data_IF_916957024133
#
_entry.id   IF_916957024133
#
_cell.length_a   1.000
_cell.length_b   1.000
_cell.length_c   1.000
_cell.angle_alpha   90.00
_cell.angle_beta   90.00
_cell.angle_gamma   90.00
#
_symmetry.space_group_name_H-M   'P 1'
#
loop_
_entity.id
_entity.type
_entity.pdbx_description
1 polymer ?
2 non-polymer ?
3 non-polymer ?
4 non-polymer ?
5 water ?
#
# COMPACT_ATOMS: atom_id res chain seq x y z
N UNK A 2 -20.18 10.36 -1.73
CA UNK A 2 -19.16 9.30 -1.53
C UNK A 2 -17.76 9.85 -1.33
N UNK A 3 -16.94 9.11 -0.59
CA UNK A 3 -15.51 9.36 -0.55
C UNK A 3 -14.88 8.60 -1.71
N UNK A 4 -14.08 9.29 -2.51
CA UNK A 4 -13.40 8.63 -3.63
C UNK A 4 -11.90 8.55 -3.33
N UNK A 5 -11.37 7.34 -3.21
CA UNK A 5 -9.95 7.11 -2.96
C UNK A 5 -9.30 6.67 -4.24
N UNK A 6 -8.06 7.11 -4.43
CA UNK A 6 -7.33 6.79 -5.67
C UNK A 6 -7.06 5.29 -5.78
N UNK A 7 -6.59 4.69 -4.68
CA UNK A 7 -6.08 3.33 -4.70
C UNK A 7 -6.81 2.52 -3.65
N UNK A 8 -6.88 1.20 -3.87
CA UNK A 8 -7.67 0.31 -3.01
C UNK A 8 -7.36 0.40 -1.49
N UNK A 9 -6.07 0.36 -1.09
CA UNK A 9 -5.81 0.41 0.34
C UNK A 9 -6.17 1.74 0.99
N UNK A 10 -6.15 2.84 0.23
CA UNK A 10 -6.71 4.10 0.67
C UNK A 10 -8.24 3.99 0.83
N UNK A 11 -8.86 3.23 -0.08
CA UNK A 11 -10.28 2.87 0.05
C UNK A 11 -10.55 2.15 1.36
N UNK A 12 -9.70 1.18 1.73
CA UNK A 12 -9.84 0.49 3.02
C UNK A 12 -9.93 1.49 4.18
N UNK A 13 -9.00 2.44 4.20
CA UNK A 13 -8.92 3.39 5.31
C UNK A 13 -10.12 4.32 5.35
N UNK A 14 -10.45 4.89 4.19
CA UNK A 14 -11.61 5.77 4.05
C UNK A 14 -12.93 5.07 4.43
N UNK A 15 -13.05 3.79 4.10
CA UNK A 15 -14.30 3.07 4.37
C UNK A 15 -14.49 2.78 5.85
N UNK A 16 -13.38 2.70 6.59
CA UNK A 16 -13.46 2.62 8.06
C UNK A 16 -14.06 3.91 8.63
N UNK A 17 -13.65 5.07 8.08
CA UNK A 17 -14.05 6.36 8.65
C UNK A 17 -15.44 6.77 8.16
N UNK A 18 -15.78 6.40 6.92
CA UNK A 18 -17.04 6.81 6.28
C UNK A 18 -18.20 5.83 6.53
N UNK A 19 -17.90 4.73 7.22
CA UNK A 19 -18.87 3.65 7.40
C UNK A 19 -20.21 4.14 7.96
N UNK A 20 -21.28 3.80 7.26
CA UNK A 20 -22.63 4.21 7.68
C UNK A 20 -22.92 5.69 7.48
N UNK A 21 -21.97 6.44 6.91
CA UNK A 21 -22.15 7.88 6.66
C UNK A 21 -22.30 8.12 5.15
N UNK A 22 -21.32 7.66 4.37
CA UNK A 22 -21.44 7.69 2.91
C UNK A 22 -20.63 6.51 2.34
N UNK A 23 -20.87 6.19 1.07
CA UNK A 23 -20.13 5.12 0.38
C UNK A 23 -18.67 5.50 0.21
N UNK A 24 -17.80 4.50 0.13
CA UNK A 24 -16.43 4.73 -0.30
C UNK A 24 -16.27 4.06 -1.66
N UNK A 25 -15.60 4.77 -2.56
CA UNK A 25 -15.33 4.28 -3.90
C UNK A 25 -13.83 4.32 -4.22
N UNK A 26 -13.37 3.33 -4.99
CA UNK A 26 -12.00 3.31 -5.49
C UNK A 26 -11.98 3.72 -6.97
N UNK A 27 -11.14 4.69 -7.30
CA UNK A 27 -11.15 5.29 -8.63
C UNK A 27 -10.74 4.32 -9.73
N UNK A 28 -9.63 3.63 -9.51
CA UNK A 28 -9.01 2.83 -10.56
C UNK A 28 -8.97 1.33 -10.22
N UNK A 29 -9.04 0.48 -11.27
CA UNK A 29 -8.84 -0.95 -11.12
C UNK A 29 -7.42 -1.21 -10.63
N UNK A 30 -7.20 -2.35 -10.00
CA UNK A 30 -5.89 -2.67 -9.44
C UNK A 30 -4.77 -2.72 -10.49
N UNK A 31 -5.08 -3.22 -11.67
CA UNK A 31 -4.09 -3.41 -12.73
C UNK A 31 -3.45 -2.16 -13.30
N UNK A 32 -3.98 -0.99 -12.93
CA UNK A 32 -3.46 0.27 -13.42
C UNK A 32 -2.13 0.64 -12.73
N UNK A 33 -1.59 1.81 -13.09
CA UNK A 33 -0.32 2.33 -12.53
C UNK A 33 -0.33 3.86 -12.40
N UNK A 34 0.86 4.49 -12.44
CA UNK A 34 1.03 5.91 -12.09
C UNK A 34 1.38 6.89 -13.23
N UNK A 35 2.12 6.44 -14.25
CA UNK A 35 2.63 7.36 -15.29
C UNK A 35 2.09 7.13 -16.70
N UNK A 36 1.85 5.86 -17.05
CA UNK A 36 1.20 5.53 -18.32
C UNK A 36 -0.31 5.75 -18.25
N UNK A 37 -0.88 5.62 -17.05
CA UNK A 37 -2.34 5.74 -16.86
C UNK A 37 -2.85 7.16 -17.09
N UNK A 38 -3.87 7.29 -17.94
CA UNK A 38 -4.55 8.57 -18.14
C UNK A 38 -5.99 8.43 -17.64
N UNK A 39 -6.48 9.45 -16.95
CA UNK A 39 -7.86 9.43 -16.42
C UNK A 39 -8.88 9.65 -17.53
N UNK A 40 -9.94 8.85 -17.52
CA UNK A 40 -11.09 9.06 -18.38
C UNK A 40 -11.87 10.28 -17.90
N UNK A 41 -12.54 11.01 -18.83
CA UNK A 41 -13.36 12.14 -18.39
C UNK A 41 -14.37 11.72 -17.30
N UNK A 42 -14.80 10.46 -17.36
CA UNK A 42 -15.74 9.90 -16.38
C UNK A 42 -15.10 9.75 -14.99
N UNK A 43 -13.80 9.49 -14.97
CA UNK A 43 -13.04 9.45 -13.72
C UNK A 43 -12.98 10.86 -13.09
N UNK A 44 -12.69 11.86 -13.92
CA UNK A 44 -12.63 13.26 -13.48
C UNK A 44 -13.95 13.73 -12.87
N UNK A 45 -15.06 13.39 -13.54
CA UNK A 45 -16.41 13.68 -13.05
C UNK A 45 -16.65 13.11 -11.65
N UNK A 46 -16.26 11.85 -11.46
CA UNK A 46 -16.35 11.17 -10.17
C UNK A 46 -15.57 11.92 -9.09
N UNK A 47 -14.34 12.33 -9.40
CA UNK A 47 -13.53 13.14 -8.48
C UNK A 47 -14.19 14.44 -8.04
N UNK A 48 -14.76 15.15 -9.02
CA UNK A 48 -15.42 16.43 -8.77
C UNK A 48 -16.75 16.26 -8.06
N UNK A 49 -17.40 15.12 -8.23
CA UNK A 49 -18.65 14.83 -7.53
C UNK A 49 -18.46 14.30 -6.11
N UNK A 50 -17.24 13.88 -5.76
CA UNK A 50 -16.94 13.28 -4.46
C UNK A 50 -17.20 14.26 -3.32
N UNK A 51 -17.69 13.76 -2.19
CA UNK A 51 -17.65 14.53 -0.95
C UNK A 51 -16.20 14.80 -0.56
N UNK A 52 -15.34 13.82 -0.81
CA UNK A 52 -13.94 13.89 -0.42
C UNK A 52 -13.09 12.99 -1.30
N UNK A 53 -11.96 13.54 -1.75
CA UNK A 53 -10.97 12.79 -2.51
C UNK A 53 -9.79 12.44 -1.60
N UNK A 54 -9.35 11.18 -1.64
CA UNK A 54 -8.20 10.74 -0.86
C UNK A 54 -7.17 10.15 -1.83
N UNK A 55 -5.95 10.67 -1.78
CA UNK A 55 -4.88 10.17 -2.65
C UNK A 55 -3.54 10.40 -1.95
N UNK A 56 -2.50 9.74 -2.42
CA UNK A 56 -1.17 9.92 -1.84
C UNK A 56 -0.62 11.30 -2.20
N UNK A 57 -0.56 11.62 -3.49
CA UNK A 57 -0.11 12.94 -3.93
C UNK A 57 0.66 12.88 -5.23
N UNK A 58 1.13 14.05 -5.73
CA UNK A 58 1.71 14.18 -7.09
C UNK A 58 2.94 13.31 -7.40
N UNK A 59 3.64 12.82 -6.38
CA UNK A 59 4.76 11.88 -6.55
C UNK A 59 4.32 10.46 -6.74
N UNK A 60 3.05 10.18 -6.49
CA UNK A 60 2.53 8.83 -6.63
C UNK A 60 1.54 8.81 -7.82
N UNK A 61 0.29 9.23 -7.59
CA UNK A 61 -0.70 9.30 -8.68
C UNK A 61 -0.52 10.57 -9.50
N UNK A 62 0.61 10.64 -10.20
CA UNK A 62 0.97 11.79 -11.03
C UNK A 62 -0.14 12.10 -12.03
N UNK A 63 -0.78 11.05 -12.53
CA UNK A 63 -1.84 11.14 -13.51
C UNK A 63 -3.08 11.92 -13.04
N UNK A 64 -3.25 12.12 -11.73
CA UNK A 64 -4.42 12.86 -11.27
C UNK A 64 -4.16 14.23 -10.65
N UNK A 65 -2.90 14.62 -10.58
CA UNK A 65 -2.55 15.92 -10.01
C UNK A 65 -3.33 17.03 -10.68
N UNK A 66 -3.37 17.00 -12.02
CA UNK A 66 -4.07 18.02 -12.79
C UNK A 66 -5.56 18.06 -12.45
N UNK A 67 -6.18 16.89 -12.38
CA UNK A 67 -7.61 16.75 -12.10
C UNK A 67 -8.00 17.25 -10.72
N UNK A 68 -7.05 17.25 -9.82
CA UNK A 68 -7.29 17.54 -8.41
C UNK A 68 -7.06 19.02 -8.05
N UNK A 69 -6.45 19.78 -8.97
CA UNK A 69 -6.23 21.22 -8.79
C UNK A 69 -7.52 22.03 -8.64
N UNK A 70 -8.56 21.62 -9.35
CA UNK A 70 -9.84 22.31 -9.32
C UNK A 70 -10.71 21.92 -8.11
N UNK A 71 -10.26 20.93 -7.35
CA UNK A 71 -11.01 20.47 -6.18
C UNK A 71 -10.53 21.23 -4.93
N UNK A 72 -11.45 21.85 -4.19
CA UNK A 72 -10.98 22.65 -3.05
C UNK A 72 -10.29 21.82 -1.96
N UNK A 73 -9.42 22.49 -1.21
CA UNK A 73 -8.61 21.87 -0.17
C UNK A 73 -9.44 21.17 0.88
N UNK A 74 -10.61 21.73 1.20
CA UNK A 74 -11.46 21.15 2.23
C UNK A 74 -12.19 19.88 1.74
N UNK A 75 -12.01 19.55 0.47
CA UNK A 75 -12.59 18.34 -0.12
C UNK A 75 -11.53 17.34 -0.62
N UNK A 76 -10.29 17.51 -0.16
CA UNK A 76 -9.25 16.52 -0.44
C UNK A 76 -8.30 16.24 0.73
N UNK A 77 -7.85 14.99 0.81
CA UNK A 77 -6.76 14.59 1.69
C UNK A 77 -5.64 14.14 0.78
N UNK A 78 -4.53 14.87 0.84
CA UNK A 78 -3.36 14.57 0.05
C UNK A 78 -2.34 14.04 1.04
N UNK A 79 -2.25 12.71 1.12
CA UNK A 79 -1.59 12.08 2.24
C UNK A 79 -0.12 12.49 2.39
N UNK A 80 0.61 12.51 1.28
CA UNK A 80 2.04 12.85 1.30
C UNK A 80 2.31 14.28 1.82
N UNK A 81 1.31 15.15 1.75
CA UNK A 81 1.46 16.56 2.13
C UNK A 81 0.88 16.87 3.52
N UNK A 82 0.36 15.85 4.21
CA UNK A 82 -0.13 16.06 5.57
C UNK A 82 1.00 16.40 6.55
N UNK A 83 0.74 17.40 7.41
CA UNK A 83 1.71 17.83 8.41
C UNK A 83 2.27 16.68 9.25
N UNK A 84 1.39 15.79 9.72
CA UNK A 84 1.82 14.68 10.57
C UNK A 84 2.54 13.55 9.84
N UNK A 85 2.45 13.55 8.51
CA UNK A 85 3.10 12.51 7.70
C UNK A 85 4.59 12.81 7.42
N UNK A 86 4.99 14.08 7.46
CA UNK A 86 6.41 14.45 7.27
C UNK A 86 7.37 13.58 8.08
N UNK A 87 7.19 13.48 9.42
CA UNK A 87 8.17 12.65 10.15
C UNK A 87 8.01 11.14 9.97
N UNK A 88 7.10 10.72 9.11
CA UNK A 88 6.86 9.32 8.92
C UNK A 88 7.38 8.85 7.57
N UNK A 89 7.87 9.78 6.74
CA UNK A 89 8.33 9.43 5.41
C UNK A 89 9.74 8.86 5.46
N UNK A 90 10.00 7.90 4.56
CA UNK A 90 11.35 7.36 4.42
C UNK A 90 11.79 7.34 2.96
N UNK A 91 13.12 7.32 2.79
CA UNK A 91 13.74 7.30 1.47
C UNK A 91 13.44 6.03 0.69
N UNK A 114 6.65 6.48 -10.16
CA UNK A 114 6.54 6.89 -8.77
C UNK A 114 7.69 6.39 -7.92
N UNK A 115 8.59 5.63 -8.55
CA UNK A 115 9.78 5.11 -7.88
C UNK A 115 10.99 6.01 -8.09
N UNK A 116 10.85 7.00 -8.98
CA UNK A 116 11.95 7.90 -9.35
C UNK A 116 12.07 9.12 -8.44
N UNK A 117 11.06 9.32 -7.59
CA UNK A 117 11.08 10.40 -6.61
C UNK A 117 12.09 10.13 -5.51
N UNK A 118 12.22 11.07 -4.59
CA UNK A 118 13.18 10.92 -3.49
C UNK A 118 12.66 9.99 -2.39
N UNK A 119 11.36 9.97 -2.15
CA UNK A 119 10.80 9.17 -1.06
C UNK A 119 9.96 8.00 -1.52
N UNK A 120 9.92 6.98 -0.68
CA UNK A 120 9.01 5.88 -0.85
C UNK A 120 7.59 6.42 -0.67
N UNK A 121 6.80 6.34 -1.73
CA UNK A 121 5.44 6.88 -1.75
C UNK A 121 4.34 5.81 -1.59
N UNK A 122 4.74 4.58 -1.22
CA UNK A 122 3.77 3.52 -0.97
C UNK A 122 3.28 3.63 0.47
N UNK A 123 2.62 4.77 0.74
CA UNK A 123 2.36 5.24 2.11
C UNK A 123 1.34 4.40 2.86
N UNK A 124 0.47 3.70 2.13
CA UNK A 124 -0.59 2.89 2.74
C UNK A 124 -0.04 1.68 3.49
N UNK A 125 1.24 1.37 3.27
CA UNK A 125 1.91 0.25 3.93
C UNK A 125 2.47 0.62 5.30
N UNK A 126 2.34 1.89 5.68
CA UNK A 126 2.73 2.33 7.03
C UNK A 126 1.53 2.50 7.95
N UNK A 127 1.45 1.68 9.02
CA UNK A 127 0.33 1.76 9.96
C UNK A 127 0.20 3.14 10.59
N UNK A 128 1.33 3.81 10.80
CA UNK A 128 1.38 5.17 11.36
C UNK A 128 0.81 6.18 10.35
N UNK A 129 1.21 6.03 9.09
CA UNK A 129 0.67 6.92 8.05
C UNK A 129 -0.85 6.65 7.84
N UNK A 130 -1.24 5.38 7.92
CA UNK A 130 -2.66 5.02 7.85
C UNK A 130 -3.46 5.73 8.97
N UNK A 131 -2.90 5.75 10.17
CA UNK A 131 -3.50 6.47 11.29
C UNK A 131 -3.65 7.96 11.01
N UNK A 132 -2.59 8.62 10.57
CA UNK A 132 -2.66 10.03 10.22
C UNK A 132 -3.66 10.29 9.08
N UNK A 133 -3.73 9.37 8.12
CA UNK A 133 -4.68 9.45 7.01
C UNK A 133 -6.12 9.44 7.52
N UNK A 134 -6.43 8.46 8.38
CA UNK A 134 -7.75 8.32 8.99
C UNK A 134 -8.14 9.58 9.80
N UNK A 135 -7.20 10.13 10.57
CA UNK A 135 -7.42 11.38 11.31
C UNK A 135 -7.75 12.56 10.37
N UNK A 136 -6.99 12.69 9.28
CA UNK A 136 -7.24 13.71 8.26
C UNK A 136 -8.61 13.53 7.59
N UNK A 137 -8.94 12.28 7.21
CA UNK A 137 -10.24 11.99 6.58
C UNK A 137 -11.37 12.36 7.54
N UNK A 138 -11.26 11.89 8.78
CA UNK A 138 -12.24 12.19 9.83
C UNK A 138 -12.48 13.70 10.01
N UNK A 139 -11.39 14.45 10.09
CA UNK A 139 -11.45 15.89 10.30
C UNK A 139 -12.16 16.61 9.15
N UNK A 140 -11.84 16.25 7.90
CA UNK A 140 -12.53 16.78 6.73
C UNK A 140 -14.00 16.41 6.71
N UNK A 141 -14.31 15.16 7.04
CA UNK A 141 -15.69 14.69 7.00
C UNK A 141 -16.57 15.36 8.05
N UNK A 142 -16.00 15.59 9.23
CA UNK A 142 -16.72 16.26 10.31
C UNK A 142 -17.05 17.70 9.92
N UNK A 143 -16.12 18.38 9.24
CA UNK A 143 -16.38 19.71 8.72
C UNK A 143 -17.44 19.70 7.63
N UNK A 144 -17.38 18.69 6.76
CA UNK A 144 -18.33 18.60 5.64
C UNK A 144 -19.70 18.09 6.06
N UNK A 145 -19.74 17.24 7.08
CA UNK A 145 -20.98 16.57 7.48
C UNK A 145 -21.14 16.63 8.99
N UNK A 146 -21.30 17.86 9.54
CA UNK A 146 -21.28 17.96 11.02
C UNK A 146 -22.49 17.25 11.66
N UNK A 147 -23.52 17.00 10.86
CA UNK A 147 -24.69 16.26 11.32
C UNK A 147 -24.38 14.81 11.68
N UNK A 148 -23.22 14.33 11.19
CA UNK A 148 -22.76 12.97 11.46
C UNK A 148 -21.49 12.96 12.30
N UNK A 149 -21.19 14.04 13.02
CA UNK A 149 -20.00 14.08 13.85
C UNK A 149 -19.84 12.85 14.78
N UNK A 150 -20.91 12.51 15.51
CA UNK A 150 -20.88 11.40 16.47
C UNK A 150 -20.55 10.06 15.81
N UNK A 151 -21.21 9.76 14.70
CA UNK A 151 -20.92 8.55 13.93
C UNK A 151 -19.46 8.57 13.43
N UNK A 152 -19.00 9.72 12.97
CA UNK A 152 -17.63 9.85 12.48
C UNK A 152 -16.58 9.69 13.60
N UNK A 153 -16.82 10.29 14.77
CA UNK A 153 -16.00 10.07 15.97
C UNK A 153 -15.94 8.57 16.34
N UNK A 154 -17.11 7.92 16.32
CA UNK A 154 -17.26 6.51 16.63
C UNK A 154 -16.44 5.68 15.66
N UNK A 155 -16.51 6.04 14.37
CA UNK A 155 -15.77 5.33 13.33
C UNK A 155 -14.26 5.46 13.49
N UNK A 156 -13.80 6.67 13.83
CA UNK A 156 -12.36 6.89 14.06
C UNK A 156 -11.88 6.10 15.30
N UNK A 157 -12.70 6.11 16.35
CA UNK A 157 -12.43 5.33 17.55
C UNK A 157 -12.26 3.84 17.23
N UNK A 158 -13.19 3.30 16.43
CA UNK A 158 -13.17 1.90 16.06
C UNK A 158 -11.98 1.54 15.15
N UNK A 159 -11.65 2.44 14.21
CA UNK A 159 -10.48 2.26 13.34
C UNK A 159 -9.19 2.17 14.15
N UNK A 160 -8.99 3.11 15.07
CA UNK A 160 -7.78 3.14 15.90
C UNK A 160 -7.70 1.93 16.82
N UNK A 161 -8.83 1.45 17.33
CA UNK A 161 -8.84 0.28 18.19
C UNK A 161 -8.46 -0.97 17.41
N UNK A 162 -9.06 -1.13 16.23
CA UNK A 162 -8.68 -2.25 15.37
C UNK A 162 -7.21 -2.20 14.96
N UNK A 163 -6.73 -1.00 14.62
CA UNK A 163 -5.34 -0.82 14.20
C UNK A 163 -4.38 -1.22 15.31
N UNK A 164 -4.66 -0.79 16.54
CA UNK A 164 -3.86 -1.20 17.71
C UNK A 164 -3.88 -2.72 17.94
N UNK A 165 -5.06 -3.32 17.87
CA UNK A 165 -5.19 -4.78 18.03
C UNK A 165 -4.44 -5.54 16.93
N UNK A 166 -4.64 -5.10 15.68
CA UNK A 166 -3.95 -5.72 14.54
C UNK A 166 -2.44 -5.58 14.67
N UNK A 167 -2.01 -4.40 15.05
CA UNK A 167 -0.61 -4.09 15.24
C UNK A 167 0.07 -5.06 16.20
N UNK A 168 -0.60 -5.33 17.33
CA UNK A 168 -0.15 -6.29 18.33
C UNK A 168 -0.06 -7.67 17.71
N UNK A 169 -1.16 -8.13 17.13
CA UNK A 169 -1.24 -9.44 16.51
C UNK A 169 -0.19 -9.68 15.40
N UNK A 170 -0.06 -8.74 14.47
CA UNK A 170 0.88 -8.87 13.35
C UNK A 170 2.34 -8.84 13.83
N UNK A 171 2.64 -7.94 14.75
CA UNK A 171 3.96 -7.84 15.37
C UNK A 171 4.40 -9.15 16.00
N UNK A 172 3.47 -9.85 16.65
CA UNK A 172 3.75 -11.15 17.25
C UNK A 172 3.95 -12.25 16.21
N UNK A 173 3.13 -12.23 15.15
CA UNK A 173 3.24 -13.20 14.06
C UNK A 173 4.57 -13.04 13.32
N UNK A 174 5.04 -11.79 13.19
CA UNK A 174 6.26 -11.49 12.44
C UNK A 174 7.56 -11.43 13.25
N UNK A 175 7.43 -11.38 14.58
CA UNK A 175 8.60 -11.32 15.48
C UNK A 175 9.54 -12.53 15.33
N UNK A 176 8.99 -13.77 15.31
CA UNK A 176 9.84 -14.95 15.15
C UNK A 176 10.50 -15.05 13.76
N UNK A 177 10.17 -14.13 12.85
CA UNK A 177 10.70 -14.16 11.48
C UNK A 177 11.85 -13.19 11.29
N UNK A 178 12.13 -12.39 12.32
CA UNK A 178 13.29 -11.48 12.35
C UNK A 178 14.60 -12.20 11.99
N UNK A 179 15.44 -11.52 11.20
CA UNK A 179 16.74 -12.09 10.84
C UNK A 179 16.71 -12.94 9.59
N UNK A 180 15.54 -13.50 9.24
CA UNK A 180 15.39 -14.24 8.00
C UNK A 180 15.39 -13.29 6.80
N UNK A 181 16.33 -13.52 5.90
CA UNK A 181 16.52 -12.66 4.72
C UNK A 181 15.64 -13.04 3.53
N UNK A 182 15.36 -12.06 2.67
CA UNK A 182 14.54 -12.26 1.49
C UNK A 182 14.67 -11.10 0.51
N UNK A 183 14.36 -11.37 -0.75
CA UNK A 183 14.31 -10.36 -1.77
C UNK A 183 12.89 -10.19 -2.25
N UNK A 184 12.60 -9.02 -2.82
CA UNK A 184 11.30 -8.72 -3.40
C UNK A 184 11.49 -8.14 -4.81
N UNK A 185 10.47 -8.25 -5.65
CA UNK A 185 10.51 -7.70 -7.00
C UNK A 185 9.94 -6.28 -7.09
N UNK A 186 9.83 -5.62 -5.94
CA UNK A 186 9.20 -4.30 -5.85
C UNK A 186 9.68 -3.59 -4.60
N UNK A 187 10.28 -2.42 -4.76
CA UNK A 187 10.74 -1.64 -3.62
C UNK A 187 9.57 -0.84 -3.05
N UNK A 188 8.67 -1.52 -2.36
CA UNK A 188 7.45 -0.89 -1.84
C UNK A 188 7.31 -1.00 -0.33
N UNK A 189 7.74 -2.14 0.23
CA UNK A 189 7.29 -2.65 1.52
C UNK A 189 8.03 -2.10 2.74
N UNK A 190 8.94 -1.16 2.50
CA UNK A 190 9.82 -0.62 3.54
C UNK A 190 9.10 -0.10 4.78
N UNK A 191 8.00 0.61 4.57
CA UNK A 191 7.19 1.12 5.67
C UNK A 191 6.71 0.03 6.61
N UNK A 192 6.21 -1.05 6.02
CA UNK A 192 5.66 -2.19 6.74
C UNK A 192 6.77 -3.01 7.42
N UNK A 193 7.85 -3.25 6.69
CA UNK A 193 8.99 -4.05 7.16
C UNK A 193 9.74 -3.38 8.30
N UNK A 194 10.04 -2.09 8.18
CA UNK A 194 10.67 -1.34 9.28
C UNK A 194 9.78 -1.33 10.53
N UNK A 195 8.47 -1.14 10.35
CA UNK A 195 7.53 -1.04 11.47
C UNK A 195 7.42 -2.36 12.24
N UNK A 196 7.46 -3.48 11.53
CA UNK A 196 7.31 -4.78 12.16
C UNK A 196 8.63 -5.54 12.38
N UNK A 197 9.75 -4.90 12.06
CA UNK A 197 11.07 -5.49 12.27
C UNK A 197 11.39 -6.67 11.36
N UNK A 198 10.94 -6.62 10.11
CA UNK A 198 11.34 -7.62 9.13
C UNK A 198 12.70 -7.25 8.59
N UNK A 199 13.42 -8.21 8.03
CA UNK A 199 14.77 -7.95 7.54
C UNK A 199 14.95 -8.29 6.06
N UNK A 200 14.45 -7.41 5.16
CA UNK A 200 14.66 -7.61 3.73
C UNK A 200 16.13 -7.45 3.38
N UNK A 201 16.58 -8.17 2.37
CA UNK A 201 17.95 -8.06 1.88
C UNK A 201 18.04 -7.03 0.77
N UNK A 202 16.97 -6.89 0.00
CA UNK A 202 16.93 -5.95 -1.10
C UNK A 202 15.86 -6.27 -2.12
N UNK A 203 15.98 -5.65 -3.30
CA UNK A 203 14.97 -5.79 -4.34
C UNK A 203 15.60 -5.94 -5.72
N UNK A 204 14.90 -6.64 -6.60
CA UNK A 204 15.30 -6.74 -7.99
C UNK A 204 14.22 -6.16 -8.89
N UNK A 205 14.65 -5.39 -9.90
CA UNK A 205 13.75 -4.93 -10.94
C UNK A 205 13.54 -6.05 -11.95
N UNK A 206 12.33 -6.58 -11.97
CA UNK A 206 11.98 -7.69 -12.86
C UNK A 206 10.68 -7.36 -13.58
N UNK A 207 10.70 -7.46 -14.90
CA UNK A 207 9.48 -7.36 -15.70
C UNK A 207 8.58 -8.55 -15.32
N UNK A 208 7.30 -8.26 -14.98
CA UNK A 208 6.36 -9.32 -14.59
C UNK A 208 5.99 -10.29 -15.70
N UNK A 209 6.19 -9.87 -16.95
CA UNK A 209 5.82 -10.67 -18.11
C UNK A 209 7.01 -11.27 -18.85
N UNK A 210 8.20 -10.71 -18.63
CA UNK A 210 9.41 -11.12 -19.34
C UNK A 210 10.57 -11.31 -18.36
N UNK A 211 11.09 -12.53 -18.30
CA UNK A 211 12.24 -12.83 -17.44
C UNK A 211 13.48 -12.03 -17.87
N UNK A 212 14.37 -11.70 -16.91
CA UNK A 212 15.61 -10.99 -17.22
C UNK A 212 16.48 -11.75 -18.21
N UNK A 213 17.33 -11.02 -18.94
CA UNK A 213 18.30 -11.62 -19.86
C UNK A 213 19.30 -12.48 -19.13
N UNK A 214 20.10 -13.24 -19.88
CA UNK A 214 21.03 -14.22 -19.31
C UNK A 214 21.96 -13.65 -18.24
N UNK A 215 22.54 -12.48 -18.53
CA UNK A 215 23.50 -11.84 -17.64
C UNK A 215 22.85 -11.34 -16.35
N UNK A 216 21.74 -10.63 -16.50
CA UNK A 216 20.96 -10.08 -15.39
C UNK A 216 20.47 -11.21 -14.46
N UNK A 217 19.92 -12.26 -15.06
CA UNK A 217 19.43 -13.44 -14.32
C UNK A 217 20.55 -14.11 -13.52
N UNK A 218 21.71 -14.29 -14.17
CA UNK A 218 22.90 -14.82 -13.50
C UNK A 218 23.23 -14.00 -12.24
N UNK A 219 23.28 -12.67 -12.37
CA UNK A 219 23.56 -11.79 -11.24
C UNK A 219 22.54 -11.86 -10.12
N UNK A 220 21.26 -11.95 -10.49
CA UNK A 220 20.17 -12.06 -9.54
C UNK A 220 20.28 -13.38 -8.76
N UNK A 221 20.40 -14.47 -9.49
CA UNK A 221 20.49 -15.80 -8.90
C UNK A 221 21.69 -15.95 -7.97
N UNK A 222 22.83 -15.33 -8.33
CA UNK A 222 24.00 -15.47 -7.45
C UNK A 222 23.82 -14.69 -6.15
N UNK A 223 23.20 -13.51 -6.21
CA UNK A 223 22.86 -12.76 -4.99
C UNK A 223 21.90 -13.52 -4.10
N UNK A 224 20.91 -14.18 -4.71
CA UNK A 224 19.96 -15.03 -3.98
C UNK A 224 20.65 -16.08 -3.11
N UNK A 225 21.64 -16.77 -3.68
CA UNK A 225 22.36 -17.81 -2.94
C UNK A 225 23.39 -17.17 -2.01
N UNK A 226 24.19 -16.26 -2.56
CA UNK A 226 25.29 -15.60 -1.83
C UNK A 226 24.82 -14.88 -0.57
N UNK A 227 23.73 -14.12 -0.69
CA UNK A 227 23.20 -13.38 0.47
C UNK A 227 22.30 -14.21 1.40
N UNK A 228 22.22 -15.52 1.13
CA UNK A 228 21.50 -16.49 1.97
C UNK A 228 19.97 -16.24 2.13
N UNK A 229 19.34 -15.69 1.09
CA UNK A 229 17.88 -15.46 1.10
C UNK A 229 17.11 -16.73 1.39
N UNK A 230 16.14 -16.62 2.31
CA UNK A 230 15.16 -17.68 2.55
C UNK A 230 14.08 -17.68 1.45
N UNK A 231 13.62 -16.48 1.09
CA UNK A 231 12.52 -16.34 0.14
C UNK A 231 12.82 -15.29 -0.90
N UNK A 232 12.16 -15.40 -2.04
CA UNK A 232 12.06 -14.29 -2.97
C UNK A 232 10.56 -14.06 -3.15
N UNK A 233 10.13 -12.82 -3.00
CA UNK A 233 8.70 -12.48 -3.05
C UNK A 233 8.31 -11.74 -4.34
N UNK A 234 7.37 -12.31 -5.07
CA UNK A 234 6.77 -11.63 -6.20
C UNK A 234 5.44 -10.99 -5.79
N UNK A 235 4.71 -10.50 -6.78
CA UNK A 235 3.41 -9.89 -6.59
C UNK A 235 2.42 -10.57 -7.54
N UNK A 236 1.10 -10.36 -7.35
CA UNK A 236 0.10 -11.13 -8.12
C UNK A 236 0.21 -11.04 -9.64
N UNK A 237 0.71 -9.93 -10.15
CA UNK A 237 0.76 -9.69 -11.59
C UNK A 237 1.94 -10.38 -12.30
N UNK A 238 2.87 -10.93 -11.54
CA UNK A 238 4.02 -11.66 -12.11
C UNK A 238 3.62 -13.03 -12.65
N UNK A 239 3.98 -13.30 -13.90
CA UNK A 239 3.82 -14.63 -14.50
C UNK A 239 4.64 -15.63 -13.69
N UNK A 240 4.03 -16.76 -13.28
CA UNK A 240 4.74 -17.75 -12.47
C UNK A 240 6.09 -18.15 -13.11
N UNK A 241 6.11 -18.20 -14.44
CA UNK A 241 7.31 -18.51 -15.20
C UNK A 241 8.50 -17.60 -14.91
N UNK A 242 8.28 -16.29 -14.81
CA UNK A 242 9.42 -15.39 -14.55
C UNK A 242 9.95 -15.54 -13.11
N UNK A 243 9.05 -15.82 -12.17
CA UNK A 243 9.41 -16.03 -10.77
C UNK A 243 10.23 -17.31 -10.60
N UNK A 244 9.78 -18.36 -11.30
CA UNK A 244 10.48 -19.65 -11.31
C UNK A 244 11.86 -19.51 -11.93
N UNK A 245 11.93 -18.81 -13.06
CA UNK A 245 13.20 -18.51 -13.73
C UNK A 245 14.18 -17.78 -12.80
N UNK A 246 13.65 -16.94 -11.91
CA UNK A 246 14.49 -16.27 -10.93
C UNK A 246 14.93 -17.21 -9.79
N UNK A 247 14.02 -18.06 -9.34
CA UNK A 247 14.28 -18.92 -8.17
C UNK A 247 14.97 -20.23 -8.53
N UNK A 248 14.94 -20.60 -9.82
CA UNK A 248 15.49 -21.86 -10.32
C UNK A 248 16.95 -22.06 -9.94
N UNK A 249 17.24 -23.23 -9.39
CA UNK A 249 18.62 -23.60 -9.09
C UNK A 249 19.03 -23.21 -7.70
N UNK A 250 18.62 -22.00 -7.28
CA UNK A 250 18.79 -21.53 -5.90
C UNK A 250 17.93 -22.43 -5.04
N UNK A 251 18.10 -22.40 -3.73
CA UNK A 251 17.18 -23.15 -2.89
C UNK A 251 16.20 -22.20 -2.19
N UNK A 252 15.95 -21.08 -2.86
CA UNK A 252 15.12 -20.01 -2.31
C UNK A 252 13.66 -20.34 -2.59
N UNK A 253 12.84 -20.35 -1.55
CA UNK A 253 11.38 -20.50 -1.67
C UNK A 253 10.74 -19.26 -2.31
N UNK A 254 9.68 -19.50 -3.07
CA UNK A 254 8.97 -18.45 -3.78
C UNK A 254 7.75 -18.01 -2.98
N UNK A 255 7.53 -16.71 -2.90
CA UNK A 255 6.36 -16.15 -2.21
C UNK A 255 5.66 -15.10 -3.03
N UNK A 256 4.49 -14.66 -2.53
CA UNK A 256 3.69 -13.63 -3.19
C UNK A 256 3.20 -12.62 -2.16
N UNK A 257 3.48 -11.34 -2.41
CA UNK A 257 2.96 -10.25 -1.59
C UNK A 257 2.01 -9.43 -2.45
N UNK A 258 0.88 -9.06 -1.86
CA UNK A 258 -0.09 -8.24 -2.56
C UNK A 258 -0.21 -6.89 -1.84
N UNK A 259 0.48 -5.85 -2.37
CA UNK A 259 0.55 -4.54 -1.70
C UNK A 259 -0.75 -3.74 -1.83
N UNK A 260 -1.71 -4.26 -2.59
CA UNK A 260 -2.99 -3.59 -2.77
C UNK A 260 -4.18 -4.32 -2.12
N UNK A 261 -3.93 -5.50 -1.55
CA UNK A 261 -5.02 -6.32 -0.98
C UNK A 261 -6.16 -6.48 -1.97
N UNK A 262 -5.84 -6.80 -3.23
CA UNK A 262 -6.81 -6.95 -4.31
C UNK A 262 -8.06 -7.78 -3.97
N UNK A 263 -7.89 -8.81 -3.14
CA UNK A 263 -8.98 -9.73 -2.78
C UNK A 263 -9.87 -9.24 -1.62
N UNK A 264 -9.49 -8.15 -0.97
CA UNK A 264 -10.19 -7.67 0.20
C UNK A 264 -11.28 -6.65 -0.19
N UNK A 265 -12.50 -6.86 0.32
CA UNK A 265 -13.61 -5.94 0.11
C UNK A 265 -13.49 -4.69 0.98
N UNK A 266 -13.98 -3.56 0.46
CA UNK A 266 -14.10 -2.35 1.27
C UNK A 266 -15.02 -2.60 2.47
N UNK A 267 -14.68 -1.98 3.57
CA UNK A 267 -15.51 -2.09 4.73
C UNK A 267 -14.72 -1.68 5.94
N UNK A 268 -15.45 -1.60 7.03
CA UNK A 268 -14.93 -1.13 8.30
C UNK A 268 -13.63 -1.82 8.74
N UNK A 269 -13.55 -3.13 8.56
CA UNK A 269 -12.43 -3.91 9.08
C UNK A 269 -11.37 -4.21 8.00
N UNK A 270 -11.53 -3.68 6.81
CA UNK A 270 -10.68 -4.01 5.66
C UNK A 270 -9.20 -3.66 5.80
N UNK A 271 -8.88 -2.52 6.42
CA UNK A 271 -7.48 -2.14 6.53
C UNK A 271 -6.71 -3.04 7.50
N UNK A 272 -7.35 -3.39 8.63
CA UNK A 272 -6.80 -4.38 9.55
C UNK A 272 -6.66 -5.75 8.87
N UNK A 273 -7.67 -6.14 8.07
CA UNK A 273 -7.58 -7.38 7.31
C UNK A 273 -6.41 -7.38 6.33
N UNK A 274 -6.15 -6.23 5.71
CA UNK A 274 -5.07 -6.06 4.74
C UNK A 274 -3.68 -6.21 5.40
N UNK A 275 -3.48 -5.55 6.53
CA UNK A 275 -2.22 -5.68 7.27
C UNK A 275 -1.97 -7.12 7.76
N UNK A 276 -3.02 -7.80 8.22
CA UNK A 276 -2.95 -9.23 8.63
C UNK A 276 -2.72 -10.20 7.47
N UNK A 277 -3.35 -9.93 6.33
CA UNK A 277 -3.15 -10.76 5.16
C UNK A 277 -1.70 -10.65 4.67
N UNK A 278 -1.16 -9.44 4.68
CA UNK A 278 0.21 -9.23 4.29
C UNK A 278 1.18 -10.00 5.22
N UNK A 279 0.90 -10.00 6.53
CA UNK A 279 1.72 -10.74 7.49
C UNK A 279 1.68 -12.23 7.17
N UNK A 280 0.49 -12.75 6.89
CA UNK A 280 0.31 -14.15 6.51
C UNK A 280 1.08 -14.51 5.24
N UNK A 281 1.11 -13.59 4.29
CA UNK A 281 1.81 -13.78 3.03
C UNK A 281 3.32 -13.86 3.25
N UNK A 282 3.85 -12.96 4.09
CA UNK A 282 5.24 -12.99 4.53
C UNK A 282 5.55 -14.32 5.25
N UNK A 283 4.79 -14.60 6.30
CA UNK A 283 4.97 -15.79 7.16
C UNK A 283 4.87 -17.08 6.39
N UNK A 284 3.94 -17.13 5.45
CA UNK A 284 3.68 -18.33 4.66
C UNK A 284 4.91 -18.89 3.96
N UNK A 285 5.78 -18.00 3.49
CA UNK A 285 7.01 -18.38 2.80
C UNK A 285 8.17 -18.45 3.79
N UNK A 286 8.21 -17.51 4.74
CA UNK A 286 9.37 -17.34 5.59
C UNK A 286 9.54 -18.32 6.75
N UNK A 287 8.45 -18.81 7.32
CA UNK A 287 8.53 -19.64 8.55
C UNK A 287 9.04 -21.06 8.30
N UNK A 288 9.74 -21.61 9.30
CA UNK A 288 10.42 -22.90 9.19
C UNK A 288 11.67 -22.88 8.31
N UNK A 289 12.46 -23.95 8.40
CA UNK A 289 13.63 -24.17 7.52
C UNK A 289 14.64 -23.02 7.55
#
# INVERSE_FOLDING_TARGET
AAVVASLKPLGFIASAIADGVTDTQVLLPDGASEHDYSLRPSDVKRLQGADLVVWVGPEMEAFMEKSVRNIPDNKQVTIAQLADVKPLLMKGADDDEDEHAHTGADEEKGDVHHHHGEYNMHLWLSPEIARATAVAIHEKLVELMPQSRAKLDANLKDFEAQLAATDKQVGNELAPLKGKGYFVFHDAYGYYEKHYGLTPLGHFTVNPEIQPGAQRLHEIRTQLVEQKATCVFAEPQFRPAVVEAVARGTSVRMGTLDPLGTNIKLGKTSYSAFLSQLANQYASCLKGD
#
